data_IF_405973787381
#
_entry.id   IF_405973787381
#
_cell.length_a   1.000
_cell.length_b   1.000
_cell.length_c   1.000
_cell.angle_alpha   90.00
_cell.angle_beta   90.00
_cell.angle_gamma   90.00
#
_symmetry.space_group_name_H-M   'P 1'
#
loop_
_entity.id
_entity.type
_entity.pdbx_description
1 polymer ?
#
# COMPACT_ATOMS: atom_id res chain seq x y z
N UNK A 1 -4.29 -5.71 -28.51
CA UNK A 1 -4.55 -6.76 -29.72
C UNK A 1 -5.57 -8.30 -28.95
N UNK A 2 -5.91 -7.82 -27.86
CA UNK A 2 -7.07 -8.85 -27.26
C UNK A 2 -8.34 -7.75 -27.10
N UNK A 3 -9.31 -8.93 -27.01
CA UNK A 3 -10.57 -8.05 -26.69
C UNK A 3 -11.08 -7.76 -25.25
N UNK A 4 -11.18 -6.84 -24.37
CA UNK A 4 -11.36 -6.41 -23.44
C UNK A 4 -12.75 -6.16 -23.39
N UNK A 5 -13.61 -6.65 -21.65
CA UNK A 5 -14.81 -6.43 -21.66
C UNK A 5 -14.94 -6.45 -19.79
N UNK A 6 -15.54 -4.97 -19.57
CA UNK A 6 -15.74 -4.84 -18.10
C UNK A 6 -17.13 -4.88 -17.86
N UNK A 7 -17.29 -6.53 -16.84
CA UNK A 7 -18.96 -6.44 -16.63
C UNK A 7 -19.22 -5.81 -15.23
N UNK A 8 -20.59 -5.03 -14.71
CA UNK A 8 -20.89 -4.64 -13.63
C UNK A 8 -21.63 -6.30 -12.79
N UNK A 9 -21.36 -6.57 -11.36
CA UNK A 9 -21.42 -7.24 -10.66
C UNK A 9 -22.60 -6.99 -9.97
N UNK A 10 -23.70 -6.86 -10.26
CA UNK A 10 -24.90 -5.50 -9.01
C UNK A 10 -24.63 -6.02 -8.03
N UNK A 11 -24.99 -7.29 -7.78
CA UNK A 11 -25.14 -7.72 -6.11
C UNK A 11 -24.22 -7.44 -5.46
N UNK A 12 -22.58 -7.04 -5.93
CA UNK A 12 -21.39 -7.04 -5.19
C UNK A 12 -21.03 -5.17 -5.60
N UNK A 13 -21.59 -5.03 -6.74
CA UNK A 13 -21.37 -3.12 -6.30
C UNK A 13 -22.01 -2.64 -5.45
N UNK A 14 -20.89 -1.88 -4.47
CA UNK A 14 -20.93 -0.90 -3.28
C UNK A 14 -21.16 0.26 -4.26
N UNK A 15 -21.81 1.46 -3.67
CA UNK A 15 -22.20 2.50 -4.53
C UNK A 15 -21.19 3.68 -4.47
N UNK A 16 -19.56 3.43 -4.07
CA UNK A 16 -18.71 4.07 -4.24
C UNK A 16 -17.06 3.16 -4.77
N UNK A 17 -18.05 2.15 -5.07
CA UNK A 17 -17.25 1.07 -5.96
C UNK A 17 -16.64 1.83 -7.46
N UNK A 18 -15.21 1.57 -7.97
CA UNK A 18 -14.87 2.23 -9.26
C UNK A 18 -15.96 1.77 -10.33
N UNK A 19 -16.52 0.75 -10.58
CA UNK A 19 -17.80 0.38 -11.74
C UNK A 19 -18.67 1.23 -11.31
N UNK A 20 -18.81 2.44 -10.38
CA UNK A 20 -19.53 3.16 -10.09
C UNK A 20 -19.22 4.63 -10.56
N UNK A 21 -18.03 4.42 -10.56
CA UNK A 21 -17.12 5.98 -10.41
C UNK A 21 -17.18 6.69 -11.68
N UNK A 22 -17.95 7.85 -11.80
CA UNK A 22 -18.10 8.84 -12.63
C UNK A 22 -17.15 9.36 -13.28
N UNK A 23 -16.61 9.19 -14.80
CA UNK A 23 -15.56 9.60 -15.26
C UNK A 23 -15.74 11.16 -15.92
N UNK A 24 -15.04 12.28 -15.49
CA UNK A 24 -14.77 13.51 -15.55
C UNK A 24 -14.12 13.71 -16.59
N UNK A 25 -12.83 13.14 -16.63
CA UNK A 25 -11.99 13.40 -18.00
C UNK A 25 -11.51 12.53 -18.46
N UNK A 26 -10.36 12.89 -19.27
CA UNK A 26 -10.02 12.20 -19.92
C UNK A 26 -9.96 10.63 -21.01
N UNK A 27 -9.23 9.68 -21.15
CA UNK A 27 -9.56 8.66 -22.49
C UNK A 27 -10.69 7.45 -21.79
N UNK A 28 -10.98 6.72 -22.63
CA UNK A 28 -11.35 5.42 -21.82
C UNK A 28 -10.53 4.56 -21.10
N UNK A 29 -11.03 3.97 -20.19
CA UNK A 29 -10.17 3.25 -19.43
C UNK A 29 -9.72 1.71 -20.30
N UNK A 30 -8.63 1.53 -20.21
CA UNK A 30 -8.03 0.43 -20.70
C UNK A 30 -7.98 -0.66 -19.54
N UNK A 31 -7.92 -2.62 -19.65
CA UNK A 31 -7.94 -2.80 -18.82
C UNK A 31 -7.14 -3.29 -18.34
N UNK A 32 -5.71 -2.96 -17.94
CA UNK A 32 -4.49 -2.35 -16.88
C UNK A 32 -5.12 -1.14 -15.89
N UNK A 33 -5.50 -0.13 -16.76
CA UNK A 33 -6.19 1.15 -16.21
C UNK A 33 -7.38 0.83 -14.78
N UNK A 34 -8.40 -0.09 -15.22
CA UNK A 34 -9.44 -0.67 -14.24
C UNK A 34 -8.20 -1.86 -13.43
N UNK A 35 -7.64 -2.45 -13.91
CA UNK A 35 -7.17 -3.13 -12.37
C UNK A 35 -6.10 -2.52 -11.50
N UNK A 36 -5.21 -1.83 -12.29
CA UNK A 36 -4.31 -1.13 -11.29
C UNK A 36 -5.14 0.41 -10.50
N UNK A 37 -6.27 1.13 -11.13
CA UNK A 37 -7.00 1.39 -10.50
C UNK A 37 -8.13 0.99 -9.38
N UNK A 38 -8.61 -0.10 -9.38
CA UNK A 38 -8.80 -1.19 -8.76
C UNK A 38 -8.44 -1.71 -7.13
N UNK A 39 -7.19 -1.99 -7.47
CA UNK A 39 -5.96 -1.97 -6.43
C UNK A 39 -5.71 -1.38 -5.75
N UNK A 40 -5.66 0.40 -6.44
CA UNK A 40 -5.02 1.72 -5.94
C UNK A 40 -6.20 2.06 -5.11
N UNK A 41 -7.68 1.56 -5.15
CA UNK A 41 -8.82 2.66 -4.87
C UNK A 41 -8.72 1.21 -3.71
N UNK A 42 -8.51 0.50 -3.30
CA UNK A 42 -8.70 -0.80 -2.39
C UNK A 42 -8.21 -0.59 -1.30
N UNK A 43 -6.68 -0.06 -1.53
CA UNK A 43 -5.56 0.18 -0.95
C UNK A 43 -5.89 1.61 -0.10
N UNK A 44 -6.18 2.30 -0.99
CA UNK A 44 -6.29 3.92 -0.11
C UNK A 44 -7.56 3.56 0.77
N UNK A 45 -8.43 3.19 0.50
CA UNK A 45 -9.55 2.73 1.49
C UNK A 45 -9.75 1.96 2.90
N UNK A 46 -7.86 1.60 2.83
CA UNK A 46 -7.53 1.01 4.51
C UNK A 46 -7.55 2.43 5.54
N UNK A 47 -7.03 3.20 5.49
CA UNK A 47 -7.38 4.28 5.92
C UNK A 47 -8.04 5.37 6.27
N UNK A 48 -8.25 5.74 7.62
CA UNK A 48 -9.28 6.83 8.07
C UNK A 48 -8.74 7.89 7.71
N UNK A 49 -7.48 8.16 7.98
CA UNK A 49 -6.96 9.89 7.70
C UNK A 49 -6.71 10.20 6.32
N UNK A 50 -6.30 11.58 6.34
CA UNK A 50 -6.23 11.73 4.18
C UNK A 50 -4.96 10.98 3.82
N UNK A 51 -5.33 9.62 2.86
CA UNK A 51 -4.29 9.09 2.57
C UNK A 51 -4.15 9.46 0.89
N UNK A 52 -2.98 8.96 0.60
CA UNK A 52 -2.52 8.94 -0.95
C UNK A 52 -1.84 7.66 -1.13
N UNK A 53 -2.03 7.02 -2.22
CA UNK A 53 -1.51 5.68 -2.72
C UNK A 53 -1.15 5.75 -4.14
N UNK A 54 0.00 5.57 -4.34
CA UNK A 54 0.36 5.67 -5.84
C UNK A 54 0.70 4.33 -6.26
N UNK A 55 0.45 3.79 -7.07
CA UNK A 55 0.22 2.45 -7.84
C UNK A 55 0.82 2.40 -9.38
N UNK A 56 1.78 1.41 -9.59
CA UNK A 56 1.95 0.44 -10.66
C UNK A 56 2.19 -0.60 -10.94
N UNK A 57 1.37 -1.27 -11.42
CA UNK A 57 1.12 -2.90 -12.05
C UNK A 57 1.05 -3.46 -10.96
N UNK A 58 -0.03 -3.06 -10.48
CA UNK A 58 -0.76 -3.34 -8.95
C UNK A 58 -0.10 -3.59 -7.60
N UNK A 59 0.86 -2.72 -7.77
CA UNK A 59 2.11 -2.52 -6.55
C UNK A 59 2.17 -1.04 -6.15
N UNK A 60 1.72 -0.90 -4.97
CA UNK A 60 2.10 0.43 -4.72
C UNK A 60 3.59 1.15 -4.62
N UNK A 61 3.70 1.85 -5.52
CA UNK A 61 5.30 2.49 -5.20
C UNK A 61 5.09 3.75 -4.61
N UNK A 62 4.55 4.49 -3.57
CA UNK A 62 4.53 5.40 -2.99
C UNK A 62 3.26 5.20 -1.99
N UNK A 63 2.70 5.64 -0.56
CA UNK A 63 1.53 5.71 -0.03
C UNK A 63 1.84 6.20 0.98
N UNK A 64 1.18 6.93 1.41
CA UNK A 64 1.22 8.12 3.01
C UNK A 64 -0.08 8.29 3.30
N UNK A 65 -0.14 8.66 4.63
CA UNK A 65 -0.87 9.45 5.79
C UNK A 65 -0.82 10.48 6.20
N UNK A 66 -1.07 11.74 6.38
CA UNK A 66 -1.00 12.88 7.07
C UNK A 66 -1.97 13.97 7.27
N UNK A 67 -1.66 15.20 7.61
CA UNK A 67 -3.29 15.53 8.52
C UNK A 67 -3.77 16.26 7.05
N UNK A 68 -3.50 16.40 5.68
CA UNK A 68 -4.11 16.68 4.56
C UNK A 68 -3.68 16.02 3.31
N UNK A 69 -4.77 15.84 2.23
CA UNK A 69 -4.68 15.27 0.77
C UNK A 69 -2.74 15.75 0.64
N UNK A 70 -2.58 16.93 0.55
CA UNK A 70 -1.70 17.43 -0.51
C UNK A 70 -0.50 17.17 0.36
N UNK A 71 -0.02 17.23 1.65
CA UNK A 71 1.12 16.93 2.31
C UNK A 71 1.00 15.37 2.22
N UNK A 72 0.17 14.54 2.35
CA UNK A 72 0.28 12.97 2.44
C UNK A 72 0.88 12.47 0.67
N UNK A 73 0.06 13.22 -0.27
CA UNK A 73 0.10 13.24 -1.86
C UNK A 73 2.45 13.60 -1.72
N UNK A 74 2.74 14.33 -1.28
CA UNK A 74 4.21 14.91 -1.19
C UNK A 74 5.17 14.07 -0.58
N UNK A 75 4.00 13.13 0.67
CA UNK A 75 5.35 11.90 0.74
C UNK A 75 5.16 10.86 0.26
N UNK A 76 4.30 10.60 -0.52
CA UNK A 76 3.62 9.43 -1.04
C UNK A 76 4.56 9.06 -2.58
N UNK A 77 4.63 10.43 -3.25
CA UNK A 77 5.84 10.83 -4.08
C UNK A 77 7.10 10.39 -3.94
N UNK A 78 7.75 11.23 -3.01
CA UNK A 78 8.71 11.02 -2.28
C UNK A 78 9.04 9.82 -2.12
N UNK A 79 8.27 9.17 -1.92
CA UNK A 79 8.87 7.37 -2.04
C UNK A 79 9.49 7.01 -3.16
N UNK A 80 9.17 6.63 -4.22
CA UNK A 80 9.73 6.28 -5.58
C UNK A 80 9.10 7.61 -6.20
N UNK A 81 9.58 8.68 -6.50
CA UNK A 81 9.26 9.14 -7.34
C UNK A 81 9.25 9.05 -9.31
N UNK A 82 10.46 7.61 -9.34
CA UNK A 82 11.01 7.25 -10.63
C UNK A 82 9.91 6.34 -11.19
N UNK A 83 9.81 5.56 -10.16
CA UNK A 83 8.26 4.34 -10.40
C UNK A 83 7.04 5.25 -10.38
N UNK A 84 6.36 6.11 -10.03
CA UNK A 84 5.31 6.82 -10.18
C UNK A 84 4.98 7.64 -11.48
N UNK A 85 6.33 7.35 -12.10
CA UNK A 85 5.93 8.07 -13.52
C UNK A 85 5.04 6.99 -14.16
N UNK A 86 4.05 7.28 -14.81
CA UNK A 86 2.09 6.89 -15.79
C UNK A 86 1.72 6.06 -14.77
N UNK A 87 1.80 6.34 -13.11
CA UNK A 87 1.05 5.40 -12.15
C UNK A 87 -0.17 5.69 -12.35
N UNK A 88 -1.04 5.19 -10.92
CA UNK A 88 -2.34 5.80 -10.64
C UNK A 88 -2.59 6.40 -9.48
N UNK A 89 -3.02 6.98 -9.22
CA UNK A 89 -2.82 7.99 -7.99
C UNK A 89 -4.72 7.86 -7.36
N UNK A 90 -4.56 7.47 -6.23
CA UNK A 90 -5.85 7.32 -5.32
C UNK A 90 -5.50 8.41 -4.02
N UNK A 91 -6.64 9.09 -4.04
CA UNK A 91 -6.96 9.75 -2.21
C UNK A 91 -8.32 9.28 -1.59
N UNK A 92 -8.34 8.79 -0.35
CA UNK A 92 -9.41 8.32 0.41
C UNK A 92 -10.37 9.98 0.32
N UNK A 93 -10.25 11.10 0.23
CA UNK A 93 -10.53 12.18 0.87
C UNK A 93 -10.75 13.17 -0.69
N UNK A 94 -11.46 14.63 -0.49
CA UNK A 94 -11.53 15.00 -1.55
C UNK A 94 -10.26 15.45 -1.72
N UNK A 95 -9.81 15.85 -3.49
CA UNK A 95 -8.39 16.21 -3.80
C UNK A 95 -8.25 17.34 -3.77
N UNK A 96 -7.31 18.37 -3.14
CA UNK A 96 -7.22 19.66 -3.15
C UNK A 96 -7.03 20.00 -4.31
N UNK A 97 -6.73 21.68 -4.75
CA UNK A 97 -6.55 22.00 -6.14
C UNK A 97 -4.47 22.09 -4.85
N UNK A 98 -3.95 22.33 -4.34
CA UNK A 98 -2.37 22.34 -3.84
C UNK A 98 -2.14 21.02 -4.23
N UNK A 99 -2.95 19.92 -4.06
CA UNK A 99 -2.18 18.18 -4.38
C UNK A 99 -2.04 18.21 -5.47
N UNK A 100 -2.93 19.17 -6.78
CA UNK A 100 -2.61 18.78 -8.23
C UNK A 100 -1.89 19.92 -9.01
N UNK A 101 -1.44 21.07 -8.29
CA UNK A 101 -0.47 21.76 -8.29
C UNK A 101 0.73 21.12 -8.16
N UNK A 102 0.90 20.14 -6.42
CA UNK A 102 2.38 20.13 -6.61
C UNK A 102 2.23 18.45 -7.64
N UNK A 103 1.45 17.78 -8.34
CA UNK A 103 1.46 17.02 -9.40
C UNK A 103 2.18 17.65 -10.51
N UNK A 104 1.83 18.85 -10.37
CA UNK A 104 2.41 19.50 -11.76
C UNK A 104 3.59 20.20 -11.70
N UNK A 105 4.19 20.87 -10.73
CA UNK A 105 5.39 21.18 -10.11
C UNK A 105 6.58 19.96 -10.06
N UNK A 106 5.82 18.34 -9.86
CA UNK A 106 6.72 17.86 -9.93
C UNK A 106 6.38 16.97 -11.16
N UNK A 107 6.27 17.67 -12.37
CA UNK A 107 5.91 17.26 -13.27
C UNK A 107 5.60 15.77 -13.36
N UNK A 108 4.95 15.11 -13.00
CA UNK A 108 4.39 13.41 -12.58
C UNK A 108 3.42 13.24 -14.03
N UNK A 109 3.64 12.28 -14.83
CA UNK A 109 3.08 11.96 -15.68
C UNK A 109 2.00 10.61 -15.19
N UNK A 110 0.93 11.13 -15.44
CA UNK A 110 0.00 10.06 -14.85
C UNK A 110 -1.36 9.46 -15.50
N UNK A 111 -1.54 8.46 -15.46
CA UNK A 111 -2.31 7.32 -16.01
C UNK A 111 -4.33 7.82 -15.57
N UNK A 112 -4.21 7.86 -14.19
CA UNK A 112 -5.66 7.98 -13.81
C UNK A 112 -5.45 8.70 -12.53
N UNK A 113 -6.58 9.01 -11.61
CA UNK A 113 -6.41 10.08 -10.52
C UNK A 113 -7.84 9.68 -10.02
N UNK A 114 -7.74 8.94 -9.00
CA UNK A 114 -9.74 8.18 -8.33
C UNK A 114 -9.59 8.96 -6.99
N UNK A 115 -10.69 9.29 -6.30
CA UNK A 115 -11.09 10.28 -5.28
C UNK A 115 -12.68 10.02 -4.95
N UNK A 116 -12.90 10.35 -3.74
CA UNK A 116 -14.49 10.66 -3.69
C UNK A 116 -14.85 11.96 -4.32
N UNK A 117 -14.36 13.25 -4.42
CA UNK A 117 -14.57 14.18 -4.87
C UNK A 117 -13.27 15.11 -5.42
N UNK A 118 -13.52 15.95 -6.20
CA UNK A 118 -12.47 17.20 -6.32
C UNK A 118 -12.71 18.44 -5.93
N UNK A 119 -11.75 19.27 -5.27
CA UNK A 119 -11.70 20.53 -5.24
C UNK A 119 -12.22 21.44 -6.85
N UNK A 120 -12.67 22.32 -7.13
CA UNK A 120 -13.20 23.18 -8.67
C UNK A 120 -12.03 23.49 -9.15
N UNK A 121 -10.78 24.02 -8.86
CA UNK A 121 -9.60 24.10 -9.20
C UNK A 121 -8.72 23.36 -9.09
N UNK A 122 -8.93 22.09 -8.48
CA UNK A 122 -8.14 20.46 -8.77
C UNK A 122 -8.48 19.93 -9.88
N UNK A 123 -9.82 19.98 -10.28
CA UNK A 123 -10.50 19.28 -11.53
C UNK A 123 -10.13 20.25 -12.65
N UNK A 124 -10.60 21.71 -12.81
CA UNK A 124 -10.07 22.51 -13.86
C UNK A 124 -8.57 22.75 -14.35
N UNK A 125 -7.42 22.32 -13.60
CA UNK A 125 -6.43 21.81 -13.62
C UNK A 125 -5.99 20.29 -14.54
N UNK A 126 -7.14 19.43 -13.55
CA UNK A 126 -6.89 18.01 -14.41
C UNK A 126 -7.62 17.89 -15.75
N UNK A 127 -8.04 18.60 -16.01
CA UNK A 127 -9.24 18.96 -17.23
C UNK A 127 -8.67 19.50 -18.13
N UNK A 128 -6.73 20.04 -18.20
CA UNK A 128 -6.29 20.57 -18.88
C UNK A 128 -5.02 19.26 -19.68
N UNK A 129 -5.19 18.55 -18.67
CA UNK A 129 -4.67 17.09 -19.10
C UNK A 129 -5.74 16.40 -20.04
N UNK A 130 -5.66 16.12 -21.43
CA UNK A 130 -6.77 15.77 -22.05
C UNK A 130 -6.58 14.19 -22.07
N UNK A 131 -5.70 13.84 -21.47
CA UNK A 131 -5.42 12.33 -21.54
C UNK A 131 -5.18 11.68 -20.19
N UNK A 132 -5.45 12.90 -18.69
CA UNK A 132 -5.86 12.24 -17.70
C UNK A 132 -7.03 11.69 -17.36
N UNK A 133 -7.23 10.52 -16.91
CA UNK A 133 -8.57 10.06 -16.60
C UNK A 133 -8.81 10.21 -14.85
N UNK A 134 -10.24 11.04 -14.82
CA UNK A 134 -10.13 11.28 -13.50
C UNK A 134 -11.85 10.91 -13.03
N UNK A 135 -11.30 10.14 -11.90
CA UNK A 135 -12.38 9.12 -11.82
C UNK A 135 -13.18 9.65 -10.16
N UNK A 136 -14.54 10.09 -10.07
CA UNK A 136 -15.17 10.76 -8.64
C UNK A 136 -15.96 9.32 -8.41
N UNK A 137 -15.45 9.11 -7.10
CA UNK A 137 -16.48 7.85 -6.71
C UNK A 137 -17.92 8.28 -5.41
N UNK A 138 -17.89 9.73 -5.34
CA UNK A 138 -18.80 10.52 -4.96
C UNK A 138 -18.70 9.83 -3.20
N UNK A 139 -17.90 9.13 -2.47
CA UNK A 139 -17.71 8.85 -1.39
C UNK A 139 -17.11 7.63 -0.93
N UNK A 140 -16.50 7.04 0.06
CA UNK A 140 -16.06 6.01 0.42
C UNK A 140 -16.87 4.70 1.57
N UNK A 141 -16.73 3.36 0.62
CA UNK A 141 -17.55 2.74 1.02
C UNK A 141 -16.30 1.62 1.89
N UNK A 142 -16.62 0.33 2.30
CA UNK A 142 -15.92 -1.15 2.66
C UNK A 142 -16.17 -1.74 1.09
N UNK A 143 -15.17 -2.52 1.24
CA UNK A 143 -14.86 -3.15 0.12
C UNK A 143 -15.97 -4.28 -0.50
N UNK A 144 -16.37 -4.86 -1.45
CA UNK A 144 -17.22 -5.70 -2.02
C UNK A 144 -17.01 -7.01 -0.94
N UNK A 145 -17.97 -8.32 -0.54
CA UNK A 145 -17.79 -9.20 0.43
C UNK A 145 -17.25 -9.82 -0.19
N UNK A 146 -17.16 -10.51 -1.56
CA UNK A 146 -16.03 -11.55 -2.07
C UNK A 146 -15.50 -10.74 -3.76
N UNK A 147 -14.32 -11.59 -3.18
CA UNK A 147 -13.18 -10.57 -4.56
C UNK A 147 -12.88 -12.46 -5.28
N UNK A 148 -13.42 -12.48 -6.92
CA UNK A 148 -13.17 -13.45 -7.57
C UNK A 148 -11.49 -13.44 -8.75
N UNK A 149 -11.48 -14.92 -8.79
CA UNK A 149 -10.62 -14.80 -9.88
C UNK A 149 -10.46 -16.04 -10.61
N UNK A 150 -10.36 -15.37 -11.80
CA UNK A 150 -10.84 -16.55 -13.13
C UNK A 150 -9.35 -17.46 -12.86
N UNK A 151 -9.55 -19.05 -13.20
CA UNK A 151 -8.43 -19.46 -13.65
C UNK A 151 -9.27 -20.37 -14.76
N UNK A 152 -8.25 -21.18 -15.84
CA UNK A 152 -9.09 -22.40 -16.57
C UNK A 152 -10.06 -23.00 -16.13
N UNK A 153 -10.97 -22.88 -17.41
CA UNK A 153 -11.88 -23.47 -16.75
C UNK A 153 -12.96 -23.03 -15.47
N UNK A 154 -12.37 -22.55 -14.62
CA UNK A 154 -13.16 -21.67 -13.42
C UNK A 154 -13.13 -20.77 -13.12
N UNK A 155 -13.72 -20.55 -12.06
CA UNK A 155 -13.54 -19.15 -10.78
C UNK A 155 -13.48 -19.34 -9.68
N UNK A 156 -12.53 -18.63 -8.71
CA UNK A 156 -12.34 -18.63 -7.29
C UNK A 156 -12.97 -17.58 -6.70
N UNK A 157 -13.39 -18.03 -5.94
CA UNK A 157 -14.27 -16.97 -5.19
C UNK A 157 -13.78 -16.83 -3.33
N UNK A 158 -13.35 -15.63 -2.69
CA UNK A 158 -13.21 -15.93 -1.66
C UNK A 158 -13.82 -14.46 -0.93
N UNK A 159 -13.87 -14.25 0.15
CA UNK A 159 -14.22 -13.26 0.95
C UNK A 159 -12.72 -12.19 1.22
N UNK A 160 -13.45 -11.10 0.67
CA UNK A 160 -12.41 -9.59 0.83
C UNK A 160 -11.45 -9.76 2.37
N UNK A 161 -10.24 -9.76 2.24
CA UNK A 161 -9.90 -9.38 3.77
C UNK A 161 -10.41 -7.78 4.28
N UNK A 162 -10.92 -7.84 5.24
CA UNK A 162 -11.70 -6.96 5.46
C UNK A 162 -11.12 -6.78 7.26
N UNK A 163 -10.29 -7.61 8.16
CA UNK A 163 -9.99 -7.33 9.39
C UNK A 163 -9.19 -6.11 9.43
N UNK A 164 -9.73 -5.09 10.43
CA UNK A 164 -9.42 -4.22 11.15
C UNK A 164 -8.49 -4.98 12.46
N UNK A 165 -7.50 -5.28 12.05
CA UNK A 165 -6.21 -5.96 13.54
C UNK A 165 -6.91 -4.90 14.69
N UNK A 166 -7.08 -5.52 16.09
CA UNK A 166 -7.02 -4.71 17.11
C UNK A 166 -5.81 -4.57 18.01
N UNK A 167 -5.16 -4.19 18.26
CA UNK A 167 -3.73 -3.40 18.70
C UNK A 167 -3.70 -4.47 19.75
N UNK A 168 -4.66 -4.63 21.09
CA UNK A 168 -5.32 -5.22 21.86
C UNK A 168 -5.29 -6.86 21.90
N UNK A 169 -5.01 -7.46 21.31
CA UNK A 169 -5.17 -9.04 20.31
C UNK A 169 -3.94 -9.37 19.97
N UNK A 170 -3.15 -8.38 20.20
CA UNK A 170 -1.10 -8.49 19.17
C UNK A 170 -0.44 -9.33 20.50
N UNK A 171 0.11 -10.13 19.81
CA UNK A 171 1.41 -10.59 21.08
C UNK A 171 2.95 -9.85 20.64
N UNK A 172 3.55 -9.79 21.69
CA UNK A 172 4.52 -9.02 21.33
C UNK A 172 5.41 -10.08 22.12
N UNK A 173 6.30 -11.07 21.11
CA UNK A 173 7.15 -12.26 21.93
C UNK A 173 8.74 -11.37 22.48
N UNK A 174 8.86 -10.55 21.52
CA UNK A 174 10.59 -10.02 22.18
C UNK A 174 10.43 -9.19 23.62
N UNK A 175 11.49 -8.93 24.15
CA UNK A 175 12.05 -8.25 25.37
C UNK A 175 11.93 -7.04 24.84
N UNK A 176 12.42 -6.12 23.15
CA UNK A 176 11.77 -5.25 23.51
C UNK A 176 10.69 -4.94 23.48
N UNK A 177 9.98 -3.96 23.63
CA UNK A 177 8.51 -3.68 23.40
C UNK A 177 8.19 -2.61 22.48
N UNK A 178 7.16 -2.73 21.18
CA UNK A 178 7.46 -1.63 20.75
C UNK A 178 6.53 0.03 21.26
N UNK A 179 7.40 1.21 20.90
CA UNK A 179 6.46 2.71 21.74
C UNK A 179 5.95 2.72 21.08
N UNK A 180 4.48 3.52 21.39
CA UNK A 180 3.10 3.74 20.59
C UNK A 180 3.00 4.37 19.02
N UNK A 181 4.26 5.20 19.32
CA UNK A 181 4.63 6.10 17.72
C UNK A 181 5.02 4.51 16.97
N UNK A 182 5.60 3.43 16.99
CA UNK A 182 6.35 2.63 16.39
C UNK A 182 4.92 1.28 16.18
N UNK A 183 3.79 1.30 16.97
CA UNK A 183 2.90 0.79 17.15
C UNK A 183 1.99 1.00 15.93
N UNK A 184 1.78 2.44 16.11
CA UNK A 184 0.87 3.13 15.01
C UNK A 184 1.70 3.04 13.32
N UNK A 185 2.85 3.15 13.67
CA UNK A 185 3.75 2.91 12.32
C UNK A 185 3.71 1.70 11.78
N UNK A 186 3.81 0.81 12.61
CA UNK A 186 3.51 -1.08 12.71
C UNK A 186 2.22 -1.03 11.54
N UNK A 187 0.74 -0.29 11.87
CA UNK A 187 -0.49 -0.55 11.67
C UNK A 187 -0.45 0.23 10.30
N UNK A 188 0.22 1.20 10.01
CA UNK A 188 0.59 2.20 8.65
C UNK A 188 0.85 0.75 8.09
N UNK A 189 2.01 0.46 8.01
CA UNK A 189 2.74 -0.38 7.54
C UNK A 189 2.26 -2.19 7.03
N UNK A 190 1.32 -2.21 8.29
CA UNK A 190 0.88 -3.71 7.59
C UNK A 190 -0.11 -3.43 6.44
N UNK A 191 -1.12 -2.30 6.73
CA UNK A 191 -1.95 -1.98 6.13
C UNK A 191 -1.71 -1.91 4.38
N UNK A 192 -0.50 -0.78 4.38
CA UNK A 192 -0.15 -1.04 3.07
C UNK A 192 0.69 -1.93 2.32
N UNK A 193 1.21 -3.46 3.03
CA UNK A 193 1.75 -4.44 3.17
C UNK A 193 0.65 -5.47 2.28
N UNK A 194 -0.53 -5.31 2.99
CA UNK A 194 -1.64 -5.78 2.34
C UNK A 194 -1.73 -5.52 0.89
N UNK A 195 -1.57 -4.49 0.49
CA UNK A 195 -1.43 -4.73 -1.16
C UNK A 195 -0.39 -4.36 -1.87
N UNK A 196 0.53 -5.13 -1.13
CA UNK A 196 1.82 -5.72 -2.00
C UNK A 196 1.76 -6.89 -1.99
N UNK A 197 2.34 -7.69 -3.42
CA UNK A 197 1.86 -8.51 -3.90
C UNK A 197 3.23 -10.04 -3.35
N UNK A 198 2.37 -10.90 -2.66
CA UNK A 198 3.49 -11.84 -1.84
C UNK A 198 4.64 -12.35 -2.79
N UNK A 199 6.13 -12.98 -2.49
CA UNK A 199 6.16 -12.60 -1.11
C UNK A 199 6.57 -10.76 -1.01
N UNK A 200 5.79 -10.50 0.30
CA UNK A 200 5.77 -8.65 0.35
C UNK A 200 6.76 -8.51 1.68
N UNK A 201 7.76 -7.80 1.56
CA UNK A 201 8.03 -6.58 2.26
C UNK A 201 7.96 -4.94 1.98
N UNK A 202 7.51 -4.67 3.19
CA UNK A 202 7.53 -3.06 3.23
C UNK A 202 7.92 -2.37 4.33
N UNK A 203 8.87 -1.44 4.26
CA UNK A 203 9.28 -0.46 4.95
C UNK A 203 8.89 0.85 4.75
N UNK A 204 8.69 1.35 6.33
CA UNK A 204 7.79 2.20 6.23
C UNK A 204 8.72 3.50 7.13
N UNK A 205 8.85 4.55 7.48
CA UNK A 205 9.08 5.80 7.93
C UNK A 205 8.10 6.82 7.77
N UNK A 206 7.30 7.84 8.94
CA UNK A 206 6.37 8.42 9.44
C UNK A 206 5.56 8.74 8.71
N UNK A 207 4.72 7.52 8.49
CA UNK A 207 3.65 7.19 7.46
C UNK A 207 3.77 7.42 6.42
N UNK A 208 4.98 6.53 5.80
CA UNK A 208 5.30 6.89 4.32
C UNK A 208 5.83 4.93 4.28
N UNK A 209 5.36 5.07 3.29
CA UNK A 209 6.15 3.39 2.65
C UNK A 209 7.00 3.62 1.96
N UNK A 210 8.44 3.96 2.42
CA UNK A 210 9.30 4.08 1.50
C UNK A 210 10.33 3.01 0.99
N UNK A 211 9.86 1.37 1.21
CA UNK A 211 10.61 0.75 0.46
C UNK A 211 9.78 -0.31 0.83
N UNK A 212 9.38 -0.98 -0.73
CA UNK A 212 8.89 -2.01 -0.95
C UNK A 212 10.15 -3.35 -1.72
N UNK A 213 9.75 -4.37 -1.35
CA UNK A 213 10.22 -5.71 -2.33
C UNK A 213 8.74 -6.86 -2.69
N UNK A 214 7.80 -6.36 -3.51
CA UNK A 214 6.75 -6.54 -4.14
C UNK A 214 7.37 -8.49 -4.95
N UNK A 215 6.14 -9.30 -4.59
CA UNK A 215 6.58 -10.50 -6.24
C UNK A 215 7.64 -11.31 -6.01
N UNK A 216 8.66 -11.45 -4.78
CA UNK A 216 9.62 -12.27 -4.75
C UNK A 216 9.57 -13.64 -4.38
N UNK A 217 10.17 -14.68 -5.60
CA UNK A 217 9.96 -16.12 -5.29
C UNK A 217 10.74 -16.31 -3.33
N UNK A 218 11.69 -15.43 -2.82
CA UNK A 218 12.19 -15.97 -1.22
C UNK A 218 11.73 -14.36 -0.81
N UNK A 219 11.56 -14.55 0.57
CA UNK A 219 11.31 -13.54 1.91
C UNK A 219 12.41 -12.37 1.73
N UNK A 220 14.02 -13.27 1.54
CA UNK A 220 15.12 -12.68 2.16
C UNK A 220 15.08 -11.46 1.02
N UNK A 221 14.85 -11.87 -0.41
CA UNK A 221 15.23 -10.99 -1.38
C UNK A 221 14.41 -9.81 -1.49
N UNK A 222 13.31 -10.20 -0.77
CA UNK A 222 12.13 -9.24 -0.68
C UNK A 222 12.38 -8.01 0.35
N UNK A 223 13.01 -8.61 1.43
CA UNK A 223 13.42 -7.93 2.29
C UNK A 223 14.81 -7.10 2.42
N UNK A 224 15.92 -7.42 1.24
CA UNK A 224 16.88 -7.04 0.75
C UNK A 224 16.37 -5.50 -0.02
N UNK A 225 15.64 -6.04 -0.65
CA UNK A 225 15.14 -4.84 -1.91
C UNK A 225 14.63 -3.98 -1.45
N UNK A 226 13.43 -3.95 -0.34
CA UNK A 226 12.90 -3.43 0.25
C UNK A 226 13.58 -2.14 1.31
N UNK A 227 14.27 -2.81 1.78
CA UNK A 227 15.51 -2.15 2.31
C UNK A 227 16.39 -1.51 1.71
N UNK A 228 17.10 -1.97 0.58
CA UNK A 228 18.02 -0.95 -0.86
C UNK A 228 16.96 0.19 -0.91
N UNK A 229 15.50 0.26 -1.15
CA UNK A 229 15.02 1.06 -1.32
C UNK A 229 14.32 2.19 -0.66
N UNK A 230 14.22 1.82 0.74
CA UNK A 230 14.07 2.83 1.85
C UNK A 230 15.08 3.60 1.73
N UNK A 231 16.73 3.04 1.93
CA UNK A 231 17.51 3.59 1.94
C UNK A 231 17.73 4.68 1.04
N UNK A 232 18.14 4.48 -0.48
CA UNK A 232 17.28 5.44 -1.63
C UNK A 232 16.07 6.50 -1.35
N UNK A 233 15.18 6.33 -0.99
CA UNK A 233 14.16 7.15 -0.65
C UNK A 233 14.82 8.00 0.76
N UNK A 234 15.33 7.77 1.59
CA UNK A 234 16.04 7.99 2.65
C UNK A 234 16.84 9.02 2.31
N UNK A 235 18.02 8.56 1.47
CA UNK A 235 18.60 9.50 0.81
C UNK A 235 18.21 10.84 0.19
N UNK A 236 17.07 10.79 -0.81
CA UNK A 236 16.53 11.85 -1.35
C UNK A 236 16.28 12.65 -0.52
N UNK A 237 15.09 12.04 0.74
CA UNK A 237 14.30 12.77 1.40
C UNK A 237 15.53 13.62 2.19
N UNK A 238 16.54 13.03 2.03
CA UNK A 238 17.66 13.90 3.36
C UNK A 238 17.57 13.90 4.94
N UNK A 239 17.02 12.27 4.75
CA UNK A 239 16.65 11.99 6.37
C UNK A 239 17.64 10.60 6.42
N UNK A 240 17.79 10.18 8.05
CA UNK A 240 18.72 8.95 8.30
C UNK A 240 17.65 7.94 8.33
N UNK A 241 18.44 6.58 7.38
CA UNK A 241 17.63 5.70 7.50
C UNK A 241 17.80 4.59 8.70
N UNK A 242 17.07 5.65 9.76
CA UNK A 242 17.17 5.08 11.13
C UNK A 242 15.86 4.93 12.08
N UNK A 243 15.38 3.88 12.65
CA UNK A 243 14.48 3.74 13.37
C UNK A 243 13.08 3.37 12.09
N UNK A 244 13.45 2.80 11.45
CA UNK A 244 12.84 2.07 10.26
C UNK A 244 11.59 1.23 10.76
N UNK A 245 10.44 1.06 10.16
CA UNK A 245 9.39 -0.23 11.02
C UNK A 245 9.33 -0.83 9.10
N UNK A 246 8.88 -2.10 9.68
CA UNK A 246 9.14 -3.47 8.79
C UNK A 246 7.84 -3.90 9.14
N UNK A 247 6.59 -4.42 7.57
CA UNK A 247 5.87 -5.17 7.95
C UNK A 247 6.12 -6.07 6.77
N UNK A 248 5.33 -7.81 7.22
CA UNK A 248 6.17 -8.75 6.19
C UNK A 248 4.34 -9.39 5.95
N UNK A 249 4.13 -9.73 4.70
CA UNK A 249 2.74 -10.06 4.35
C UNK A 249 2.72 -12.06 5.18
N UNK A 250 3.90 -12.39 5.34
CA UNK A 250 3.74 -13.51 6.01
C UNK A 250 4.70 -13.98 7.16
N UNK A 251 4.98 -14.83 8.14
CA UNK A 251 5.80 -15.16 8.69
C UNK A 251 7.39 -14.94 7.72
N UNK A 252 7.96 -14.60 9.08
CA UNK A 252 9.66 -15.22 8.72
C UNK A 252 9.84 -16.66 8.98
N UNK A 253 10.47 -17.83 7.99
CA UNK A 253 10.71 -19.05 7.98
C UNK A 253 12.12 -18.81 8.93
N UNK A 254 13.20 -18.32 8.88
CA UNK A 254 14.46 -18.19 9.27
C UNK A 254 14.73 -16.58 9.54
N UNK A 255 16.16 -16.90 10.57
CA UNK A 255 16.98 -15.72 11.04
C UNK A 255 17.19 -14.94 10.25
N UNK A 256 17.85 -14.87 8.99
CA UNK A 256 18.74 -14.36 7.99
C UNK A 256 17.50 -13.19 7.70
N UNK A 257 16.26 -12.88 7.59
CA UNK A 257 15.35 -12.06 7.49
C UNK A 257 15.44 -11.04 8.31
N UNK A 258 15.34 -11.65 9.56
CA UNK A 258 15.64 -10.56 10.75
C UNK A 258 17.34 -9.73 10.36
N UNK A 259 17.84 -10.62 10.32
CA UNK A 259 19.26 -10.15 10.70
C UNK A 259 20.05 -9.12 9.27
N UNK A 260 18.85 -9.59 8.32
CA UNK A 260 18.92 -8.74 7.21
C UNK A 260 18.70 -7.47 7.36
N UNK A 261 17.44 -7.44 7.97
CA UNK A 261 16.40 -6.18 8.50
C UNK A 261 17.22 -4.96 9.45
N UNK A 262 17.89 -5.91 10.08
CA UNK A 262 18.36 -5.15 11.32
C UNK A 262 19.87 -4.26 10.26
N UNK A 263 20.67 -5.01 9.83
CA UNK A 263 21.75 -4.34 8.73
C UNK A 263 21.43 -2.76 8.50
N UNK A 264 20.04 -3.09 8.04
CA UNK A 264 19.44 -1.75 7.52
C UNK A 264 18.62 -0.82 8.20
N UNK A 265 19.14 -0.95 9.61
CA UNK A 265 18.32 0.10 10.28
C UNK A 265 16.75 -0.37 11.12
N UNK A 266 16.25 -1.45 10.67
CA UNK A 266 14.56 -1.61 11.09
C UNK A 266 15.25 -2.20 12.54
N UNK A 267 14.08 -0.91 13.52
CA UNK A 267 14.12 -1.31 14.49
C UNK A 267 12.48 -1.71 15.19
N UNK A 268 11.54 -2.20 14.18
CA UNK A 268 10.12 -2.69 14.58
C UNK A 268 9.57 -3.25 13.05
N UNK A 269 9.14 -4.70 13.59
CA UNK A 269 8.46 -5.39 12.61
C UNK A 269 7.38 -5.86 13.57
N UNK A 270 6.49 -6.08 12.33
CA UNK A 270 5.09 -6.97 12.46
C UNK A 270 5.23 -7.82 11.40
N UNK A 271 4.02 -8.84 11.90
CA UNK A 271 4.45 -10.08 10.77
C UNK A 271 2.88 -11.03 11.44
N UNK A 272 2.80 -12.02 10.50
CA UNK A 272 1.77 -12.83 11.09
C UNK A 272 1.83 -13.96 12.52
N UNK A 273 3.62 -14.53 12.46
CA UNK A 273 3.57 -15.56 13.14
C UNK A 273 3.34 -16.64 13.01
N UNK A 274 3.49 -17.63 13.31
CA UNK A 274 3.30 -18.94 13.00
C UNK A 274 3.91 -19.73 12.59
N UNK A 275 5.17 -19.14 12.61
CA UNK A 275 6.43 -20.51 11.88
C UNK A 275 6.75 -21.28 13.00
N UNK A 276 7.28 -22.34 12.35
CA UNK A 276 8.06 -23.62 13.52
C UNK A 276 9.10 -23.19 14.04
N UNK A 277 9.96 -22.14 13.62
CA UNK A 277 11.14 -21.58 13.96
C UNK A 277 10.63 -19.96 14.27
N UNK A 278 9.50 -19.70 14.80
CA UNK A 278 9.26 -18.50 15.43
C UNK A 278 10.21 -18.19 16.61
N UNK A 279 10.61 -19.37 17.35
CA UNK A 279 11.60 -19.15 18.12
C UNK A 279 12.84 -18.29 17.69
N UNK A 280 13.81 -19.38 16.98
CA UNK A 280 14.90 -18.38 16.38
C UNK A 280 14.82 -16.86 15.42
N UNK A 281 13.46 -16.55 14.76
CA UNK A 281 13.49 -15.67 14.46
C UNK A 281 12.97 -14.56 15.96
N UNK A 282 12.55 -15.14 16.53
CA UNK A 282 11.48 -13.70 17.76
C UNK A 282 13.47 -13.77 18.47
N UNK A 283 14.44 -14.67 18.97
CA UNK A 283 15.81 -14.45 19.34
C UNK A 283 16.45 -13.54 18.39
N UNK A 284 16.59 -14.38 16.86
CA UNK A 284 17.07 -13.05 16.92
C UNK A 284 16.98 -11.32 16.48
N UNK A 285 15.87 -11.48 16.75
CA UNK A 285 14.97 -10.12 16.95
C UNK A 285 15.52 -9.13 18.55
N UNK A 286 15.44 -10.12 19.40
CA UNK A 286 15.88 -9.85 20.57
C UNK A 286 17.50 -9.38 20.66
N UNK A 287 18.50 -9.93 20.00
CA UNK A 287 19.76 -9.97 19.53
C UNK A 287 20.22 -8.76 19.15
N UNK A 288 19.56 -8.56 18.01
CA UNK A 288 19.63 -6.72 17.37
C UNK A 288 19.06 -5.98 18.20
N UNK A 289 18.03 -5.79 19.48
CA UNK A 289 16.97 -5.17 20.10
C UNK A 289 16.06 -4.58 19.26
N UNK A 290 15.39 -5.69 18.53
CA UNK A 290 14.29 -4.96 17.57
C UNK A 290 12.70 -5.44 18.07
N UNK A 291 11.55 -4.68 18.42
CA UNK A 291 10.74 -5.29 18.83
C UNK A 291 9.62 -5.99 17.61
N UNK A 292 9.43 -6.72 18.13
CA UNK A 292 8.01 -7.35 16.93
C UNK A 292 7.17 -7.80 17.64
N UNK A 293 6.03 -7.41 16.82
CA UNK A 293 4.22 -7.55 16.92
C UNK A 293 4.33 -8.84 16.01
N UNK A 294 3.24 -9.74 16.47
CA UNK A 294 2.62 -10.99 15.60
C UNK A 294 0.93 -10.73 15.86
N UNK A 295 0.46 -10.75 14.59
CA UNK A 295 -0.98 -10.19 14.32
C UNK A 295 -1.84 -11.58 14.61
N UNK A 296 -1.20 -13.04 15.19
CA UNK A 296 -1.67 -14.30 15.21
C UNK A 296 -2.72 -14.83 14.14
N UNK A 297 -2.85 -14.14 12.78
CA UNK A 297 -3.18 -14.59 11.84
C UNK A 297 -3.08 -13.86 10.45
N UNK A 298 -3.51 -14.32 9.60
CA UNK A 298 -2.94 -14.40 8.20
C UNK A 298 -3.61 -14.05 7.24
N UNK A 299 -4.37 -12.89 7.00
CA UNK A 299 -5.26 -12.56 6.00
C UNK A 299 -4.65 -12.29 4.56
N UNK A 300 -2.78 -12.25 4.71
CA UNK A 300 -1.89 -12.02 3.34
C UNK A 300 -1.60 -13.22 2.93
N UNK A 301 -1.82 -14.70 3.67
CA UNK A 301 -1.74 -15.68 3.16
C UNK A 301 -2.59 -16.47 2.52
N UNK A 302 -2.30 -16.83 1.22
CA UNK A 302 -3.16 -17.53 -0.09
C UNK A 302 -4.10 -18.74 1.22
N UNK A 303 -5.05 -19.08 0.87
CA UNK A 303 -5.98 -20.33 1.49
C UNK A 303 -5.06 -21.83 0.84
N UNK A 304 -4.56 -22.65 1.83
CA UNK A 304 -4.05 -23.33 1.48
C UNK A 304 -5.10 -24.64 1.18
#
# INVERSE_FOLDING_TARGET
>A
HQDAMFYRLDEFATAHSLVNAEQLNGKELSYNNILDTDACWSLVREFDEPAVVILKHQNPCGSAVAADVATAYDKAFACDPKSAFGGIIAANVTVSQEMVEQINENKQFIEVVIAPDFEAGALELLQQKKNVRVLRTGGVDAPAALEFRSVDGGMLAQSVDRVNEDPAEFTVPTKVKPTDDQLHEMLFAWKVCKGVKSNAILVSKDHAGIGMGPGQPNRVDSAKLACERAHEACERMGVEPTGLVCASDAFFPFRDNIDTLAEYGVKAIIQPGGSIRDEEVIQAADEHGIAMVSVSYTHLTLPT
#
